data_IF_453044914963
#
_entry.id   IF_453044914963
#
_cell.length_a   1.000
_cell.length_b   1.000
_cell.length_c   1.000
_cell.angle_alpha   90.00
_cell.angle_beta   90.00
_cell.angle_gamma   90.00
#
_symmetry.space_group_name_H-M   'P 1'
#
loop_
_entity.id
_entity.type
_entity.pdbx_description
1 polymer ?
#
# COMPACT_ATOMS: atom_id res chain seq x y z
N UNK A 1 26.91 -27.73 -46.25
CA UNK A 1 26.22 -28.58 -45.45
C UNK A 1 26.24 -27.88 -43.88
N UNK A 2 25.44 -26.76 -44.38
CA UNK A 2 25.56 -25.50 -42.96
C UNK A 2 24.55 -26.60 -42.18
N UNK A 3 24.64 -26.55 -40.79
CA UNK A 3 23.49 -26.87 -40.05
C UNK A 3 22.99 -25.43 -39.19
N UNK A 4 21.59 -25.29 -39.71
CA UNK A 4 20.97 -24.02 -39.20
C UNK A 4 20.16 -24.58 -38.29
N UNK A 5 20.02 -24.99 -36.91
CA UNK A 5 19.29 -25.17 -35.61
C UNK A 5 18.86 -24.11 -35.67
N UNK A 6 17.09 -23.48 -36.24
CA UNK A 6 16.77 -22.43 -35.54
C UNK A 6 15.55 -23.43 -34.56
N UNK A 7 16.06 -22.93 -33.44
CA UNK A 7 15.62 -23.55 -32.09
C UNK A 7 14.49 -21.87 -31.69
N UNK A 8 13.09 -22.74 -31.81
CA UNK A 8 11.76 -22.14 -31.15
C UNK A 8 12.38 -20.63 -30.70
N UNK A 9 12.19 -19.32 -31.04
CA UNK A 9 11.49 -18.02 -30.00
C UNK A 9 10.26 -18.38 -29.89
N UNK A 10 10.10 -18.82 -28.47
CA UNK A 10 8.71 -18.72 -28.30
C UNK A 10 8.34 -17.43 -27.82
N UNK A 11 7.71 -16.93 -27.53
CA UNK A 11 6.75 -16.05 -26.95
C UNK A 11 7.28 -14.47 -26.13
N UNK A 12 8.62 -14.58 -26.37
CA UNK A 12 9.39 -13.51 -25.11
C UNK A 12 9.58 -12.02 -25.76
N UNK A 13 8.99 -12.01 -27.02
CA UNK A 13 8.82 -10.61 -27.48
C UNK A 13 7.92 -10.07 -27.07
N UNK A 14 7.05 -10.01 -26.67
CA UNK A 14 5.76 -8.92 -26.00
C UNK A 14 6.63 -8.31 -25.43
N UNK A 15 6.90 -9.08 -24.36
CA UNK A 15 7.30 -7.95 -22.93
C UNK A 15 7.92 -7.32 -23.54
N UNK A 16 9.48 -7.37 -24.06
CA UNK A 16 10.73 -6.57 -24.58
C UNK A 16 10.03 -5.47 -25.48
N UNK A 17 8.82 -5.65 -25.86
CA UNK A 17 8.57 -4.28 -26.78
C UNK A 17 7.72 -3.83 -26.09
N UNK A 18 7.19 -3.73 -25.06
CA UNK A 18 6.47 -3.05 -24.57
C UNK A 18 7.45 -2.27 -23.24
N UNK A 19 8.24 -2.74 -23.18
CA UNK A 19 9.86 -2.42 -22.27
C UNK A 19 10.21 -1.37 -22.87
N UNK A 20 11.02 -1.67 -24.41
CA UNK A 20 11.10 -0.42 -25.24
C UNK A 20 10.70 0.45 -25.55
N UNK A 21 9.23 0.45 -25.52
CA UNK A 21 8.33 1.36 -26.07
C UNK A 21 8.25 2.04 -24.84
N UNK A 22 8.15 1.41 -23.87
CA UNK A 22 8.11 2.67 -22.20
C UNK A 22 9.98 3.40 -22.31
N UNK A 23 10.38 2.75 -22.64
CA UNK A 23 12.12 3.86 -22.22
C UNK A 23 11.93 4.76 -23.73
N UNK A 24 11.64 4.38 -24.34
CA UNK A 24 11.52 5.43 -25.28
C UNK A 24 10.63 7.03 -25.13
N UNK A 25 9.21 6.13 -24.88
CA UNK A 25 8.49 7.68 -24.13
C UNK A 25 9.01 8.24 -23.10
N UNK A 26 9.90 7.47 -22.25
CA UNK A 26 10.17 8.05 -20.86
C UNK A 26 11.74 8.91 -21.42
N UNK A 27 12.05 8.68 -22.41
CA UNK A 27 13.30 9.43 -23.04
C UNK A 27 12.61 10.29 -24.16
N UNK A 28 11.76 10.43 -24.13
CA UNK A 28 11.07 11.70 -25.06
C UNK A 28 10.07 12.61 -24.18
N UNK A 29 10.00 12.42 -22.87
CA UNK A 29 9.11 13.02 -21.52
C UNK A 29 9.50 14.18 -21.43
N UNK A 30 11.23 14.56 -21.50
CA UNK A 30 12.17 15.25 -21.27
C UNK A 30 12.07 17.01 -21.62
N UNK A 31 11.37 16.96 -22.51
CA UNK A 31 11.67 18.53 -23.29
C UNK A 31 10.20 19.23 -23.53
N UNK A 32 9.32 18.64 -23.07
CA UNK A 32 8.03 19.50 -22.89
C UNK A 32 7.25 20.50 -21.42
N UNK A 33 7.32 19.11 -20.68
CA UNK A 33 6.83 19.59 -19.25
C UNK A 33 7.66 18.93 -18.41
N UNK A 34 7.72 19.32 -16.91
CA UNK A 34 8.15 18.86 -15.39
C UNK A 34 7.10 17.69 -15.20
N UNK A 35 7.56 16.21 -15.80
CA UNK A 35 6.86 15.03 -15.08
C UNK A 35 7.94 14.21 -14.36
N UNK A 36 7.01 13.59 -12.69
CA UNK A 36 7.78 12.93 -12.36
C UNK A 36 7.17 11.25 -12.38
N UNK A 37 7.92 10.65 -12.68
CA UNK A 37 7.48 8.93 -12.38
C UNK A 37 8.37 8.55 -11.15
N UNK A 38 7.43 7.50 -10.53
CA UNK A 38 7.50 6.51 -9.67
C UNK A 38 7.05 5.13 -10.11
N UNK A 39 8.12 4.35 -9.67
CA UNK A 39 7.90 2.78 -9.80
C UNK A 39 7.57 2.68 -8.14
N UNK A 40 6.88 1.26 -7.93
CA UNK A 40 7.45 0.80 -7.14
C UNK A 40 7.58 -0.88 -7.11
N UNK A 41 8.41 -1.20 -6.59
CA UNK A 41 8.14 -3.23 -6.73
C UNK A 41 8.86 -3.83 -5.39
N UNK A 42 8.44 -4.87 -5.36
CA UNK A 42 9.14 -5.61 -3.91
C UNK A 42 9.95 -6.80 -4.82
N UNK A 43 10.73 -6.26 -5.49
CA UNK A 43 11.64 -7.77 -6.50
C UNK A 43 12.12 -6.74 -7.20
N UNK A 44 13.54 -5.35 -6.16
CA UNK A 44 14.30 -4.56 -6.81
C UNK A 44 15.53 -5.34 -8.51
N UNK A 45 15.35 -6.67 -7.60
CA UNK A 45 16.88 -7.52 -8.59
C UNK A 45 16.70 -7.76 -9.54
N UNK A 46 15.40 -8.00 -9.99
CA UNK A 46 15.15 -7.98 -11.35
C UNK A 46 14.42 -7.10 -12.42
N UNK A 47 14.74 -5.92 -12.05
CA UNK A 47 14.55 -4.79 -12.60
C UNK A 47 15.53 -4.52 -13.91
N UNK A 48 15.20 -4.18 -15.32
CA UNK A 48 16.25 -4.53 -16.44
C UNK A 48 17.00 -3.16 -15.66
N UNK A 49 18.26 -3.35 -16.24
CA UNK A 49 19.27 -2.28 -15.68
C UNK A 49 18.97 -1.02 -16.79
N UNK A 50 18.94 -0.96 -17.97
CA UNK A 50 18.31 0.04 -18.81
C UNK A 50 17.38 1.44 -17.99
N UNK A 51 16.33 0.26 -17.68
CA UNK A 51 15.72 1.42 -16.93
C UNK A 51 16.24 1.98 -15.67
N UNK A 52 17.22 1.60 -14.84
CA UNK A 52 17.87 2.47 -13.66
C UNK A 52 19.19 3.20 -14.58
N UNK A 53 19.06 3.52 -15.83
CA UNK A 53 20.05 4.63 -16.32
C UNK A 53 19.85 5.69 -15.82
N UNK A 54 20.77 6.42 -15.95
CA UNK A 54 20.66 8.00 -15.59
C UNK A 54 19.55 9.02 -16.72
N UNK A 55 18.58 9.67 -16.13
CA UNK A 55 17.37 10.40 -16.49
C UNK A 55 15.89 9.43 -16.61
N UNK A 56 15.84 8.32 -16.21
CA UNK A 56 14.79 7.35 -15.80
C UNK A 56 14.58 6.67 -14.33
N UNK A 57 14.56 5.50 -14.13
CA UNK A 57 14.60 5.51 -12.92
C UNK A 57 15.76 5.22 -12.12
N UNK A 58 16.44 6.78 -12.48
CA UNK A 58 17.35 6.89 -11.41
C UNK A 58 17.53 7.02 -10.08
N UNK A 59 16.89 7.17 -9.05
CA UNK A 59 16.87 7.60 -7.82
C UNK A 59 15.96 6.30 -7.20
N UNK A 60 16.79 5.54 -6.47
CA UNK A 60 16.48 4.31 -5.82
C UNK A 60 16.03 4.31 -4.42
N UNK A 61 14.54 4.69 -3.90
CA UNK A 61 14.48 4.67 -3.03
C UNK A 61 13.80 2.86 -2.19
N UNK A 62 14.73 2.63 -0.78
CA UNK A 62 14.58 1.83 -0.11
C UNK A 62 13.57 2.17 1.28
N UNK A 63 12.15 1.61 1.22
CA UNK A 63 11.46 1.71 2.31
C UNK A 63 11.68 0.29 2.83
N UNK A 64 12.58 0.49 4.14
CA UNK A 64 12.62 -0.63 5.35
C UNK A 64 11.12 -0.81 6.32
N UNK A 65 11.73 -2.29 7.01
CA UNK A 65 10.28 -2.51 7.93
C UNK A 65 10.68 -1.06 9.00
N UNK A 66 9.45 -1.08 9.23
CA UNK A 66 8.70 -0.01 10.30
C UNK A 66 9.94 -0.41 11.58
N UNK A 67 10.98 1.09 12.19
CA UNK A 67 11.26 0.95 13.45
C UNK A 67 10.67 1.28 14.70
N UNK A 68 10.44 1.31 15.94
CA UNK A 68 9.88 1.68 16.80
C UNK A 68 9.00 3.53 16.81
N UNK A 69 10.32 4.19 16.23
CA UNK A 69 9.89 5.63 16.11
C UNK A 69 8.81 5.52 15.38
N UNK A 70 9.04 4.92 13.57
CA UNK A 70 8.25 5.06 12.88
C UNK A 70 6.77 3.80 13.03
N UNK A 71 6.90 2.75 14.05
CA UNK A 71 5.77 1.86 14.23
C UNK A 71 4.74 3.05 15.14
N UNK A 72 5.21 4.02 16.27
CA UNK A 72 4.35 5.23 17.01
C UNK A 72 4.02 5.97 15.87
N UNK A 73 4.52 6.60 15.14
CA UNK A 73 4.21 7.51 13.99
C UNK A 73 2.99 6.91 13.19
N UNK A 74 2.70 5.66 12.90
CA UNK A 74 1.81 4.95 12.59
C UNK A 74 0.69 4.64 12.75
N UNK A 75 0.65 4.15 14.32
CA UNK A 75 -0.30 4.54 15.31
C UNK A 75 -1.03 5.34 15.58
N UNK A 76 0.01 6.82 15.88
CA UNK A 76 -0.55 7.31 16.07
C UNK A 76 -1.76 8.19 14.54
N UNK A 77 -1.14 7.95 13.63
CA UNK A 77 -1.68 8.25 11.95
C UNK A 77 -2.94 7.61 12.31
N UNK A 78 -2.69 6.42 12.67
CA UNK A 78 -3.91 5.45 12.03
C UNK A 78 -5.34 5.34 13.59
N UNK A 79 -4.71 6.05 14.42
CA UNK A 79 -5.76 6.30 15.55
C UNK A 79 -6.04 7.79 15.67
N UNK A 80 -5.58 8.16 15.01
CA UNK A 80 -5.74 9.69 15.40
C UNK A 80 -7.45 10.40 15.37
N UNK A 81 -8.02 9.60 14.50
CA UNK A 81 -9.66 9.84 14.57
C UNK A 81 -10.41 8.63 15.41
N UNK A 82 -9.94 7.54 16.09
CA UNK A 82 -10.45 6.77 16.79
C UNK A 82 -10.79 7.12 18.06
N UNK A 83 -11.87 6.93 18.91
CA UNK A 83 -12.19 6.75 20.20
C UNK A 83 -11.42 5.91 21.30
N UNK A 84 -10.31 6.18 21.04
CA UNK A 84 -9.01 5.52 22.21
C UNK A 84 -9.09 6.55 23.56
N UNK A 85 -8.87 5.39 24.56
CA UNK A 85 -9.28 6.57 25.98
C UNK A 85 -7.46 6.89 26.08
N UNK A 86 -7.49 8.10 26.52
CA UNK A 86 -6.19 8.66 27.29
C UNK A 86 -4.96 7.71 27.86
N UNK A 87 -5.20 6.96 28.37
CA UNK A 87 -4.36 6.01 29.30
C UNK A 87 -3.61 4.69 28.36
N UNK A 88 -4.32 5.40 26.77
CA UNK A 88 -3.46 3.79 26.03
C UNK A 88 -1.98 4.29 25.70
N UNK A 89 -1.13 3.40 25.77
CA UNK A 89 0.19 3.61 25.72
C UNK A 89 1.00 3.42 24.44
N UNK A 90 0.71 3.87 23.17
CA UNK A 90 0.76 3.61 22.13
C UNK A 90 2.68 3.45 21.99
N UNK A 91 2.85 3.89 22.91
CA UNK A 91 4.77 4.05 23.08
C UNK A 91 4.90 2.47 23.42
N UNK A 92 4.23 1.93 23.98
CA UNK A 92 4.51 0.22 24.54
C UNK A 92 3.76 -0.46 23.45
N UNK A 93 2.83 -0.21 22.28
CA UNK A 93 2.66 -1.03 21.24
C UNK A 93 3.95 -0.52 20.27
N UNK A 94 4.16 0.38 20.52
CA UNK A 94 5.03 0.71 19.32
C UNK A 94 6.56 -0.53 19.70
N UNK A 95 6.54 -0.71 20.41
CA UNK A 95 7.78 -1.49 20.89
C UNK A 95 7.32 -2.92 20.73
N UNK A 96 6.18 -3.62 21.01
CA UNK A 96 5.79 -4.79 20.84
C UNK A 96 5.50 -5.09 18.91
N UNK A 97 5.28 -4.24 18.38
CA UNK A 97 5.35 -3.97 17.11
C UNK A 97 6.58 -3.69 15.95
N UNK A 98 7.79 -3.50 16.47
CA UNK A 98 8.93 -3.72 15.87
C UNK A 98 9.09 -4.46 14.92
N UNK A 99 9.58 -4.00 13.58
CA UNK A 99 9.64 -5.07 12.72
C UNK A 99 8.21 -5.29 11.63
N UNK A 100 7.23 -4.84 11.91
CA UNK A 100 5.97 -4.84 11.33
C UNK A 100 5.77 -4.04 10.47
N UNK A 101 5.00 -4.69 9.17
CA UNK A 101 4.96 -3.75 8.18
C UNK A 101 3.48 -2.67 8.48
N UNK A 102 3.61 -1.10 7.29
CA UNK A 102 2.83 -0.37 8.22
C UNK A 102 0.99 -0.94 7.54
N UNK A 103 1.06 -2.10 7.12
CA UNK A 103 -0.25 -2.81 6.97
C UNK A 103 -0.70 -3.43 7.71
N UNK A 104 0.30 -4.23 8.10
CA UNK A 104 -0.25 -4.81 9.55
C UNK A 104 -0.44 -4.46 10.93
N UNK A 105 -0.05 -2.70 10.91
CA UNK A 105 -0.39 -2.29 12.19
C UNK A 105 -1.89 -1.53 11.99
N UNK A 106 -1.75 -0.95 10.31
CA UNK A 106 -3.14 -0.48 10.12
C UNK A 106 -4.55 -1.42 10.40
N UNK A 107 -4.19 -3.40 10.20
CA UNK A 107 -5.00 -3.79 10.02
C UNK A 107 -5.22 -4.17 11.76
N UNK A 108 -4.28 -4.02 12.80
CA UNK A 108 -4.61 -4.42 14.07
C UNK A 108 -5.46 -3.41 14.47
N UNK A 109 -4.98 -1.73 14.31
CA UNK A 109 -5.87 -0.51 14.92
C UNK A 109 -7.15 -0.70 13.90
N UNK A 110 -7.23 -1.11 12.51
CA UNK A 110 -8.76 -1.19 12.39
C UNK A 110 -9.63 -2.18 13.07
N UNK A 111 -9.20 -3.60 13.15
CA UNK A 111 -9.98 -4.94 13.84
C UNK A 111 -10.01 -4.57 15.06
N UNK A 112 -9.37 -3.83 15.83
CA UNK A 112 -9.60 -3.33 17.56
C UNK A 112 -10.70 -2.28 17.53
N UNK A 113 -10.77 -1.23 16.65
CA UNK A 113 -11.66 -0.42 16.15
C UNK A 113 -13.16 -1.04 15.91
N UNK A 114 -13.47 -1.97 15.20
CA UNK A 114 -14.50 -2.79 14.76
C UNK A 114 -14.78 -3.37 16.38
N UNK A 115 -14.17 -4.41 17.14
CA UNK A 115 -14.60 -5.05 18.26
C UNK A 115 -15.23 -3.55 19.36
N UNK A 116 -14.43 -2.93 19.56
CA UNK A 116 -14.97 -1.68 20.25
C UNK A 116 -16.12 -1.45 19.82
N UNK A 117 -16.23 -1.35 18.60
CA UNK A 117 -17.70 -0.13 18.06
C UNK A 117 -18.47 -1.84 18.76
N UNK A 118 -18.42 -2.71 17.81
CA UNK A 118 -19.21 -3.88 18.30
C UNK A 118 -19.47 -4.16 19.37
N UNK A 119 -19.29 -4.32 20.47
CA UNK A 119 -19.09 -4.08 21.86
C UNK A 119 -20.44 -3.19 22.73
N UNK A 120 -19.62 -1.52 21.91
CA UNK A 120 -20.20 -0.85 22.35
C UNK A 120 -22.16 -0.72 22.13
N UNK A 121 -22.35 -1.01 20.57
CA UNK A 121 -23.08 -1.42 19.83
C UNK A 121 -24.52 -2.85 20.96
N UNK A 122 -23.92 -4.03 20.65
CA UNK A 122 -24.25 -4.67 21.83
C UNK A 122 -24.80 -4.54 23.47
N UNK A 123 -24.02 -3.27 23.93
CA UNK A 123 -24.43 -2.94 25.13
C UNK A 123 -25.71 -2.04 25.17
N UNK A 124 -26.45 -1.97 24.09
CA UNK A 124 -27.36 -1.09 24.11
C UNK A 124 -29.06 -1.81 23.92
N UNK A 125 -29.01 -2.78 23.62
CA UNK A 125 -30.33 -3.83 23.52
C UNK A 125 -31.20 -4.49 24.53
N UNK A 126 -30.92 -3.15 25.76
CA UNK A 126 -32.30 -4.09 26.48
C UNK A 126 -33.20 -2.53 27.28
N UNK A 127 -33.77 -1.71 25.86
CA UNK A 127 -35.10 -1.59 25.94
C UNK A 127 -35.66 -0.81 25.21
N UNK A 128 -36.66 -1.11 24.33
CA UNK A 128 -37.97 -0.71 24.04
C UNK A 128 -37.88 -1.04 22.74
N UNK A 129 -38.93 -1.94 22.82
CA UNK A 129 -40.23 -2.61 21.98
C UNK A 129 -40.53 -1.41 20.89
N UNK A 130 -40.60 -1.29 19.71
CA UNK A 130 -41.44 -0.14 18.85
C UNK A 130 -40.96 -0.13 18.00
N UNK A 131 -41.79 -1.01 16.47
CA UNK A 131 -41.30 -0.92 15.27
C UNK A 131 -40.56 0.50 14.56
N UNK A 132 -40.22 0.04 13.68
CA UNK A 132 -39.90 0.52 11.97
C UNK A 132 -38.60 0.08 11.60
N UNK A 133 -39.51 -0.51 10.52
CA UNK A 133 -38.92 -1.15 9.28
C UNK A 133 -38.27 0.19 8.42
N UNK A 134 -36.95 0.05 7.86
CA UNK A 134 -36.91 1.19 7.09
C UNK A 134 -35.08 1.50 7.06
N UNK A 135 -34.89 1.78 5.82
CA UNK A 135 -33.10 1.55 5.81
C UNK A 135 -31.48 1.13 6.54
N UNK A 136 -32.27 0.16 5.38
CA UNK A 136 -30.61 -0.30 5.03
C UNK A 136 -30.36 0.74 3.70
N UNK A 137 -29.62 1.69 4.78
CA UNK A 137 -28.47 2.82 3.84
C UNK A 137 -26.94 2.15 3.95
N UNK A 138 -26.82 1.58 2.31
CA UNK A 138 -25.17 1.14 2.01
C UNK A 138 -24.40 2.09 2.94
N UNK A 139 -23.69 1.28 3.75
CA UNK A 139 -22.33 2.36 4.42
C UNK A 139 -21.34 1.33 3.09
N UNK A 140 -21.05 2.47 2.23
CA UNK A 140 -19.99 2.58 1.44
C UNK A 140 -18.72 2.63 1.98
N UNK A 141 -17.97 1.51 1.98
CA UNK A 141 -16.60 1.37 2.32
C UNK A 141 -15.82 2.94 1.83
N UNK A 142 -15.68 3.67 2.10
CA UNK A 142 -15.23 4.93 1.84
C UNK A 142 -13.35 4.24 1.99
N UNK A 143 -13.19 3.97 0.63
CA UNK A 143 -11.80 4.30 0.62
C UNK A 143 -11.55 5.59 0.30
N UNK A 144 -10.69 5.61 0.84
CA UNK A 144 -9.64 6.66 1.47
C UNK A 144 -8.48 6.99 2.02
N UNK A 145 -7.63 7.14 0.84
CA UNK A 145 -5.98 7.71 0.95
C UNK A 145 -5.72 7.42 1.75
N UNK A 146 -4.68 5.93 1.40
CA UNK A 146 -3.70 5.68 2.43
C UNK A 146 -2.57 4.55 1.40
N UNK A 147 -2.38 5.43 0.24
CA UNK A 147 -0.78 4.94 -0.15
C UNK A 147 -0.12 6.44 -0.22
N UNK A 148 1.02 6.53 0.07
CA UNK A 148 1.86 7.60 0.00
C UNK A 148 3.21 6.30 0.22
#
# INVERSE_FOLDING_TARGET
MDLQRGSSRGDSGGADRVLNQLLTEMDGMSVKKTLFIIGATNIPDIIDPALLQPGRFDQLIYIPLSDESSCLQIFKACLRKSPILKNVDLLALARYTHGFIGADITEISSRVLDLVETVLAGSGSDRRSGSRQGDRESLTVRERDLYV
#
